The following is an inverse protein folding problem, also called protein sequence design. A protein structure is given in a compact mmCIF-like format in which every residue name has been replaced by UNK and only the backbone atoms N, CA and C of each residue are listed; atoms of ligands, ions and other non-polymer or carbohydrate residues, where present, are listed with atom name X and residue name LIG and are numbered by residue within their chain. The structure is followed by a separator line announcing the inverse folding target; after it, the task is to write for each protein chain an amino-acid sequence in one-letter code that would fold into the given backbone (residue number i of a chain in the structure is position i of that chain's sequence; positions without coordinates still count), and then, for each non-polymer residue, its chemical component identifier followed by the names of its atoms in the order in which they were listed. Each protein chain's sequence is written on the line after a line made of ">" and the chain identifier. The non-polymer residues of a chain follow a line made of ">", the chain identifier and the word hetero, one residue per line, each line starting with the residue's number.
data_IF_508873733804
#
_entry.id   IF_508873733804
#
_cell.length_a   1.000
_cell.length_b   1.000
_cell.length_c   1.000
_cell.angle_alpha   90.00
_cell.angle_beta   90.00
_cell.angle_gamma   90.00
#
_symmetry.space_group_name_H-M   'P 1'
#
loop_
_entity.id
_entity.type
_entity.pdbx_description
1 polymer ?
#
# COMPACT_ATOMS: atom_id res chain seq x y z
N UNK A 1 21.72 14.36 -1.99
CA UNK A 1 20.99 13.52 -1.83
C UNK A 1 19.79 13.10 -2.24
N UNK A 2 19.54 12.01 -2.29
CA UNK A 2 17.96 11.80 -3.58
C UNK A 2 17.33 11.40 -2.20
N UNK A 3 16.23 11.80 -2.96
CA UNK A 3 14.59 12.37 -2.59
C UNK A 3 13.93 11.03 -2.21
N UNK A 4 13.56 10.72 -1.12
CA UNK A 4 12.74 9.82 -0.83
C UNK A 4 11.70 9.78 -1.76
N UNK A 5 11.13 8.79 -2.27
CA UNK A 5 10.06 8.43 -2.79
C UNK A 5 9.13 7.42 -2.24
N UNK A 6 7.52 7.60 -2.04
CA UNK A 6 6.83 6.98 -1.15
C UNK A 6 5.83 6.96 -2.50
N UNK A 7 5.80 5.51 -2.40
CA UNK A 7 4.04 4.76 -3.58
C UNK A 7 2.97 4.71 -2.19
N UNK A 8 1.88 4.63 -2.29
CA UNK A 8 1.10 4.80 -1.71
C UNK A 8 -0.53 4.11 -2.54
N UNK A 9 -0.42 2.40 -2.50
CA UNK A 9 -1.48 2.18 -3.78
C UNK A 9 -2.19 1.90 -2.72
N UNK A 10 -3.64 1.98 -3.54
CA UNK A 10 -5.09 2.64 -3.21
C UNK A 10 -5.76 1.59 -4.35
N UNK A 11 -6.63 1.00 -3.90
CA UNK A 11 -7.94 0.71 -4.87
C UNK A 11 -9.35 0.82 -4.31
N UNK A 12 -10.46 0.58 -5.31
CA UNK A 12 -11.72 1.42 -5.02
C UNK A 12 -12.57 0.89 -3.77
N UNK A 13 -13.02 1.36 -3.24
CA UNK A 13 -13.08 1.35 -1.70
C UNK A 13 -12.21 1.24 -0.83
N UNK A 14 -11.37 2.33 -0.57
CA UNK A 14 -10.45 1.84 0.28
C UNK A 14 -10.78 2.79 1.64
N UNK A 15 -9.81 2.19 2.19
CA UNK A 15 -9.93 3.63 3.90
C UNK A 15 -9.27 4.61 3.75
N UNK A 16 -10.18 5.28 3.39
CA UNK A 16 -9.51 7.05 3.03
C UNK A 16 -7.91 7.35 4.17
N UNK A 17 -8.03 6.93 5.35
CA UNK A 17 -7.47 7.24 6.22
C UNK A 17 -6.06 6.65 6.27
N UNK A 18 -5.83 5.21 5.77
CA UNK A 18 -4.93 4.53 5.43
C UNK A 18 -4.08 5.28 4.70
N UNK A 19 -4.71 5.84 3.61
CA UNK A 19 -4.21 6.72 2.70
C UNK A 19 -3.36 7.87 3.01
N UNK A 20 -4.29 8.81 3.85
CA UNK A 20 -4.02 10.04 4.47
C UNK A 20 -2.92 10.10 5.59
N UNK A 21 -3.18 9.01 6.33
CA UNK A 21 -2.49 8.79 7.01
C UNK A 21 -1.12 8.94 6.98
N UNK A 22 -0.51 8.58 6.27
CA UNK A 22 0.96 7.77 5.56
C UNK A 22 1.15 9.05 5.14
N UNK A 23 0.75 9.29 4.38
CA UNK A 23 1.01 10.76 3.23
C UNK A 23 1.26 11.61 4.27
N UNK A 24 0.22 12.06 5.45
CA UNK A 24 0.58 13.51 6.10
C UNK A 24 1.75 13.15 6.79
N UNK A 25 1.56 11.98 7.69
CA UNK A 25 3.13 11.67 8.67
C UNK A 25 4.40 11.80 7.29
N UNK A 26 4.55 11.03 6.57
CA UNK A 26 5.59 11.34 5.27
C UNK A 26 5.76 12.93 4.97
N UNK A 27 4.92 13.28 5.02
CA UNK A 27 4.84 15.09 4.51
C UNK A 27 5.69 15.91 5.51
N UNK A 28 5.17 15.70 6.60
CA UNK A 28 5.59 16.07 8.19
C UNK A 28 7.00 16.05 8.49
N UNK A 29 7.53 14.99 8.49
CA UNK A 29 8.53 14.12 8.61
C UNK A 29 9.60 14.83 7.76
N UNK A 30 9.33 14.68 6.36
CA UNK A 30 10.19 15.20 5.36
C UNK A 30 10.29 16.53 5.67
N UNK A 31 9.57 17.59 6.19
CA UNK A 31 9.55 18.91 6.43
C UNK A 31 10.28 19.26 7.71
N UNK A 32 10.36 18.48 8.51
CA UNK A 32 11.28 18.58 9.19
C UNK A 32 12.50 18.21 9.85
N UNK A 33 13.02 16.99 9.03
CA UNK A 33 14.03 16.81 8.28
C UNK A 33 14.98 17.88 7.49
N UNK A 34 14.51 18.43 6.96
CA UNK A 34 14.86 19.34 5.87
C UNK A 34 15.30 18.55 4.73
N UNK A 35 14.60 17.28 4.27
CA UNK A 35 14.80 16.55 2.79
C UNK A 35 13.76 16.24 2.68
N UNK A 36 13.57 16.45 1.32
CA UNK A 36 13.05 16.29 0.20
C UNK A 36 12.26 14.93 0.16
N UNK A 37 11.11 14.81 0.37
CA UNK A 37 10.21 13.43 0.24
C UNK A 37 9.32 14.11 -1.09
N UNK A 38 8.99 13.03 -2.14
CA UNK A 38 8.44 12.44 -3.23
C UNK A 38 7.04 11.76 -2.82
N UNK A 39 5.83 12.29 -2.58
CA UNK A 39 5.01 11.01 -2.42
C UNK A 39 3.90 10.77 -3.89
N UNK A 40 3.72 9.82 -4.05
CA UNK A 40 2.88 8.90 -5.01
C UNK A 40 1.79 8.39 -4.78
N UNK A 41 0.30 8.54 -5.11
CA UNK A 41 -0.73 7.77 -4.66
C UNK A 41 -0.53 6.84 -6.26
N UNK A 42 -0.78 5.60 -6.15
CA UNK A 42 -0.61 4.72 -7.24
C UNK A 42 -2.12 3.82 -7.09
N UNK A 43 -2.37 3.49 -8.58
CA UNK A 43 -3.63 1.92 -7.98
C UNK A 43 -3.54 1.43 -9.56
N UNK A 44 -3.66 0.53 -10.18
CA UNK A 44 -4.01 -0.03 -11.11
C UNK A 44 -4.69 0.66 -12.31
N UNK A 45 -5.66 1.73 -12.44
CA UNK A 45 -5.84 2.52 -13.41
C UNK A 45 -6.08 3.75 -12.65
N UNK A 46 -5.46 4.77 -13.38
CA UNK A 46 -4.78 6.48 -12.85
C UNK A 46 -6.46 7.18 -13.15
N UNK A 47 -6.50 8.01 -12.25
CA UNK A 47 -7.19 8.49 -12.59
C UNK A 47 -7.80 8.48 -11.02
N UNK A 48 -8.79 9.57 -10.59
CA UNK A 48 -9.69 9.37 -9.68
C UNK A 48 -9.70 8.06 -9.08
N UNK A 49 -9.45 7.58 -7.68
CA UNK A 49 -10.13 6.63 -6.98
C UNK A 49 -10.88 6.66 -5.57
N UNK A 50 -12.34 5.96 -5.68
CA UNK A 50 -13.29 6.53 -4.80
C UNK A 50 -12.71 5.53 -3.72
N UNK A 51 -12.49 6.26 -2.45
CA UNK A 51 -12.80 5.60 -1.00
C UNK A 51 -13.65 5.22 -0.60
N UNK A 52 -14.16 3.97 0.55
CA UNK A 52 -15.61 3.93 1.10
C UNK A 52 -16.31 4.93 1.82
N UNK A 53 -15.42 6.19 2.27
CA UNK A 53 -16.49 7.39 2.63
C UNK A 53 -16.80 7.98 0.98
N UNK A 54 -16.79 7.79 -0.26
CA UNK A 54 -16.97 8.39 -1.07
C UNK A 54 -15.71 9.73 -1.39
N UNK A 55 -14.90 9.90 -0.96
CA UNK A 55 -13.70 10.74 -1.57
C UNK A 55 -12.90 10.30 -2.27
N UNK A 56 -12.41 11.16 -3.31
CA UNK A 56 -11.60 10.64 -4.35
C UNK A 56 -10.02 11.16 -3.95
N UNK A 57 -9.47 10.51 -4.19
CA UNK A 57 -7.77 10.71 -4.99
C UNK A 57 -7.42 9.87 -5.87
N UNK A 58 -6.45 11.48 -6.38
CA UNK A 58 -5.64 11.33 -7.95
C UNK A 58 -4.92 10.39 -7.73
N UNK A 59 -4.70 9.52 -8.71
CA UNK A 59 -3.64 8.25 -8.48
C UNK A 59 -2.78 8.17 -10.29
N UNK A 60 -1.66 7.96 -9.68
CA UNK A 60 -0.67 7.06 -11.06
C UNK A 60 -1.39 6.25 -11.09
N UNK A 61 -0.90 5.59 -12.36
CA UNK A 61 -0.96 4.16 -13.01
C UNK A 61 0.92 3.43 -12.36
N UNK A 62 0.22 2.21 -12.32
CA UNK A 62 1.31 1.36 -11.63
C UNK A 62 2.20 1.73 -12.42
N UNK A 63 3.42 1.94 -12.13
CA UNK A 63 4.67 2.17 -13.32
C UNK A 63 6.09 1.08 -12.62
N UNK A 64 7.07 0.58 -12.89
CA UNK A 64 8.20 0.56 -12.88
C UNK A 64 8.46 0.76 -11.38
N UNK A 65 9.17 -0.13 -10.20
CA UNK A 65 9.01 0.37 -9.01
C UNK A 65 10.56 1.24 -9.10
N UNK A 66 10.96 0.96 -9.80
CA UNK A 66 12.77 1.55 -9.85
C UNK A 66 13.09 2.77 -8.89
N UNK A 67 11.66 3.85 -9.30
CA UNK A 67 11.68 5.12 -8.21
C UNK A 67 11.88 4.93 -7.14
N UNK A 68 10.47 4.39 -6.41
CA UNK A 68 10.08 3.96 -5.27
C UNK A 68 10.74 3.19 -4.05
N UNK A 69 11.43 3.96 -2.85
CA UNK A 69 12.01 3.14 -2.12
C UNK A 69 10.95 2.75 -1.25
N UNK A 70 9.69 2.58 -0.93
CA UNK A 70 8.96 2.61 0.02
C UNK A 70 7.34 2.58 -0.62
N UNK A 71 6.89 1.41 -0.48
CA UNK A 71 5.87 0.75 -1.17
C UNK A 71 4.64 0.86 0.50
N UNK A 72 3.82 1.73 0.29
CA UNK A 72 2.62 1.25 1.16
C UNK A 72 1.40 1.33 0.74
N UNK A 73 0.47 0.07 1.59
CA UNK A 73 -0.42 -0.73 0.93
C UNK A 73 -1.71 -0.46 1.95
N UNK A 74 -2.37 0.38 1.39
CA UNK A 74 -4.17 0.41 1.98
C UNK A 74 -4.98 -0.47 2.18
N UNK A 75 -5.87 -1.10 3.46
CA UNK A 75 -6.81 -1.36 3.81
C UNK A 75 -7.96 -1.07 3.37
N UNK A 76 -8.90 -1.28 3.39
CA UNK A 76 -10.51 -0.89 3.62
C UNK A 76 -11.53 -2.07 3.18
N UNK A 77 -12.64 -1.45 2.53
CA UNK A 77 -13.57 -2.57 2.16
C UNK A 77 -13.33 -3.00 0.66
N UNK A 78 -12.78 -2.73 -0.05
CA UNK A 78 -12.10 -3.26 -1.19
C UNK A 78 -11.05 -4.26 -1.36
N UNK A 79 -10.41 -4.51 -0.15
CA UNK A 79 -9.52 -5.41 -0.17
C UNK A 79 -9.41 -6.60 -0.58
N UNK A 80 -10.44 -7.48 -0.41
CA UNK A 80 -10.42 -8.42 -1.09
C UNK A 80 -10.82 -8.86 -2.73
N UNK A 81 -11.30 -7.53 -3.51
CA UNK A 81 -11.33 -7.37 -4.66
C UNK A 81 -9.53 -6.60 -4.78
N UNK A 82 -9.20 -6.26 -4.68
CA UNK A 82 -7.78 -6.11 -5.06
C UNK A 82 -6.75 -6.79 -4.62
N UNK A 83 -7.09 -7.61 -3.48
CA UNK A 83 -6.60 -8.98 -3.24
C UNK A 83 -6.26 -10.36 -4.41
N UNK A 84 -7.53 -10.15 -5.31
CA UNK A 84 -7.39 -10.91 -6.29
C UNK A 84 -7.30 -10.58 -7.65
N UNK A 85 -6.89 -9.31 -7.57
CA UNK A 85 -6.16 -8.27 -8.61
C UNK A 85 -4.93 -8.73 -9.15
N UNK A 86 -4.33 -9.44 -10.32
CA UNK A 86 -2.91 -10.18 -10.46
C UNK A 86 -2.39 -8.84 -11.09
N UNK A 87 -2.92 -7.88 -11.49
CA UNK A 87 -1.80 -6.31 -11.76
C UNK A 87 -1.36 -6.07 -10.12
N UNK A 88 -2.27 -5.76 -9.24
CA UNK A 88 -1.75 -5.17 -7.91
C UNK A 88 -1.00 -6.44 -7.47
N UNK A 89 -0.89 -7.93 -7.49
CA UNK A 89 -0.51 -8.76 -6.61
C UNK A 89 0.79 -8.64 -7.54
N UNK A 90 1.42 -8.53 -8.93
CA UNK A 90 2.30 -8.57 -9.35
C UNK A 90 3.08 -7.24 -9.04
N UNK A 91 2.36 -6.08 -8.79
CA UNK A 91 3.26 -4.86 -8.75
C UNK A 91 4.01 -4.92 -7.16
N UNK A 92 2.78 -5.52 -6.39
CA UNK A 92 3.88 -5.77 -4.75
C UNK A 92 4.68 -6.79 -5.30
N UNK A 93 4.80 -7.85 -5.89
CA UNK A 93 5.85 -8.75 -5.82
C UNK A 93 6.95 -8.56 -6.54
N UNK A 94 6.97 -7.50 -7.83
CA UNK A 94 8.01 -6.92 -8.05
C UNK A 94 8.79 -5.92 -7.55
N UNK A 95 8.03 -4.84 -6.56
CA UNK A 95 8.32 -4.27 -5.90
C UNK A 95 9.27 -4.36 -4.40
N UNK A 96 8.93 -5.77 -3.84
CA UNK A 96 9.59 -6.55 -2.62
C UNK A 96 10.99 -7.22 -3.36
N UNK A 97 10.72 -7.80 -4.63
CA UNK A 97 11.92 -8.59 -5.45
C UNK A 97 12.92 -7.62 -5.51
N UNK A 98 12.84 -5.99 -6.19
CA UNK A 98 13.41 -4.90 -6.34
C UNK A 98 14.64 -4.03 -4.64
N UNK A 99 13.66 -4.90 -3.76
CA UNK A 99 14.16 -4.61 -2.31
C UNK A 99 13.59 -3.40 -1.99
N UNK A 100 12.43 -3.02 -2.51
CA UNK A 100 11.67 -1.64 -1.82
C UNK A 100 11.02 -2.36 -0.57
N UNK A 101 10.99 -0.89 0.24
CA UNK A 101 10.42 -1.39 1.56
C UNK A 101 8.67 -1.53 1.62
N UNK A 102 8.26 -2.50 1.60
CA UNK A 102 6.82 -3.09 1.46
C UNK A 102 5.88 -3.22 2.81
N UNK A 103 5.10 -2.12 2.87
CA UNK A 103 4.28 -2.05 4.13
C UNK A 103 2.83 -1.73 3.87
N UNK A 104 2.01 -2.59 5.13
CA UNK A 104 0.57 -2.53 4.86
C UNK A 104 -0.07 -1.96 5.81
N UNK A 105 -1.10 -1.10 5.88
CA UNK A 105 -1.86 -0.18 6.71
C UNK A 105 -3.49 -1.34 7.21
N UNK A 106 -3.78 -1.73 7.81
CA UNK A 106 -4.93 -2.03 8.48
C UNK A 106 -5.12 -3.41 7.52
N UNK A 107 -6.21 -3.85 6.80
CA UNK A 107 -6.24 -4.91 6.27
C UNK A 107 -5.20 -5.13 4.73
N UNK A 108 -4.64 -4.01 4.41
CA UNK A 108 -3.67 -3.93 3.39
C UNK A 108 -3.02 -5.30 3.93
N UNK A 109 -2.35 -5.91 4.68
CA UNK A 109 -2.05 -7.19 4.71
C UNK A 109 -2.35 -8.06 4.01
N UNK A 110 -3.39 -8.28 3.97
CA UNK A 110 -4.08 -9.23 2.77
C UNK A 110 -4.04 -9.59 1.74
N UNK A 111 -3.41 -8.20 0.95
CA UNK A 111 -2.81 -7.92 -0.40
C UNK A 111 -1.20 -8.65 -0.31
N UNK A 112 -0.43 -8.26 0.68
CA UNK A 112 0.71 -8.98 0.87
C UNK A 112 1.28 -10.15 1.08
N UNK A 113 0.01 -10.81 1.48
CA UNK A 113 0.07 -11.93 2.38
C UNK A 113 -0.43 -12.83 0.98
N UNK A 114 -1.40 -12.52 -0.14
CA UNK A 114 -1.65 -12.93 -1.29
C UNK A 114 -0.21 -12.59 -2.41
N UNK A 115 -0.01 -11.75 -2.36
CA UNK A 115 1.28 -11.56 -2.92
C UNK A 115 2.77 -12.85 -2.62
N UNK A 116 2.74 -13.39 -1.30
CA UNK A 116 3.46 -14.28 -0.96
C UNK A 116 4.49 -13.38 -0.54
N UNK A 117 4.53 -12.00 -0.08
CA UNK A 117 5.85 -11.27 0.60
C UNK A 117 5.68 -11.54 2.04
N UNK A 118 4.90 -12.05 2.66
CA UNK A 118 4.64 -12.11 3.97
C UNK A 118 5.42 -13.59 4.23
N UNK A 119 5.13 -14.54 3.41
CA UNK A 119 5.44 -15.66 3.58
C UNK A 119 7.32 -15.88 4.93
N UNK A 120 6.99 -16.90 5.80
CA UNK A 120 8.11 -17.20 6.64
C UNK A 120 8.31 -15.95 7.60
N UNK A 121 7.74 -14.50 7.28
CA UNK A 121 7.57 -13.27 8.51
C UNK A 121 6.78 -13.20 8.93
N UNK A 122 6.91 -12.73 10.27
CA UNK A 122 5.96 -11.87 11.24
C UNK A 122 5.76 -10.89 10.78
N UNK A 123 3.79 -10.99 10.88
CA UNK A 123 3.17 -9.50 10.36
C UNK A 123 1.93 -9.70 11.13
N UNK A 124 1.36 -8.43 10.71
CA UNK A 124 -0.15 -8.06 11.31
C UNK A 124 -0.94 -7.59 10.62
N UNK A 125 -2.24 -7.62 11.00
CA UNK A 125 -3.27 -6.57 10.19
C UNK A 125 -4.27 -6.35 11.27
N UNK A 126 -5.25 -5.59 10.59
CA UNK A 126 -6.23 -4.52 11.35
C UNK A 126 -6.57 -5.62 12.95
N UNK A 127 -6.96 -5.42 13.86
CA UNK A 127 -7.52 -6.13 14.88
C UNK A 127 -8.43 -7.10 14.80
N UNK A 128 -9.64 -6.35 14.03
CA UNK A 128 -10.73 -7.18 14.02
C UNK A 128 -10.19 -8.51 13.19
N UNK A 129 -9.46 -8.32 11.98
CA UNK A 129 -9.20 -8.61 11.33
C UNK A 129 -8.07 -10.09 11.57
N UNK A 130 -7.43 -10.04 12.53
CA UNK A 130 -6.58 -10.86 13.01
C UNK A 130 -6.70 -12.49 13.15
N UNK A 131 -7.81 -13.07 13.67
CA UNK A 131 -7.92 -14.58 13.57
C UNK A 131 -8.15 -14.85 12.42
N UNK A 132 -9.34 -14.37 11.33
CA UNK A 132 -9.05 -14.63 9.92
C UNK A 132 -8.08 -14.86 9.29
N UNK A 133 -7.29 -13.84 9.77
CA UNK A 133 -5.95 -13.62 8.48
C UNK A 133 -4.80 -14.53 9.03
N UNK A 134 -4.86 -14.97 10.35
CA UNK A 134 -4.10 -16.25 10.55
C UNK A 134 -3.92 -17.27 10.16
N UNK A 135 -5.66 -17.86 10.04
CA UNK A 135 -6.02 -18.90 9.75
C UNK A 135 -5.86 -18.91 7.96
N UNK A 136 -6.04 -17.99 7.30
CA UNK A 136 -6.08 -18.18 5.80
C UNK A 136 -4.28 -17.95 5.40
N UNK A 137 -3.16 -17.44 6.46
CA UNK A 137 -2.15 -17.46 5.86
C UNK A 137 -1.60 -18.18 7.16
N UNK A 138 -1.46 -19.49 7.20
CA UNK A 138 -0.62 -19.94 7.98
C UNK A 138 0.81 -19.77 8.22
N UNK A 139 1.42 -19.39 6.93
CA UNK A 139 2.47 -19.36 7.22
C UNK A 139 3.68 -18.19 7.32
#
# INVERSE_FOLDING_TARGET
>A
MMAIMIGVLVFADFQLLDAAGPISVFEIAARFAGSPASIKVLAVTPGPVRSSSGVELVARGLRPTGAISTLIVAGGEGVRTAATCEKTLAFVRAAAKRGVRVASVCSGAYILAEAGVLDGRRATTHWQRTRHFVSAYPR
#
